data_IF_484041102257
#
_entry.id   IF_484041102257
#
_cell.length_a   1.000
_cell.length_b   1.000
_cell.length_c   1.000
_cell.angle_alpha   90.00
_cell.angle_beta   90.00
_cell.angle_gamma   90.00
#
_symmetry.space_group_name_H-M   'P 1'
#
loop_
_entity.id
_entity.type
_entity.pdbx_description
1 polymer ?
#
# COMPACT_ATOMS: atom_id res chain seq x y z
N UNK A 1 -0.23 -16.28 17.04
CA UNK A 1 0.46 -14.75 15.71
C UNK A 1 -0.17 -13.98 17.16
N UNK A 2 0.64 -12.92 17.56
CA UNK A 2 0.67 -11.04 17.87
C UNK A 2 -0.17 -11.15 16.81
N UNK A 3 -1.69 -10.28 17.31
CA UNK A 3 -2.26 -9.52 16.45
C UNK A 3 -1.98 -8.41 16.10
N UNK A 4 -2.56 -7.99 14.73
CA UNK A 4 -2.01 -6.95 13.73
C UNK A 4 -2.43 -5.74 14.91
N UNK A 5 -1.02 -4.77 14.87
CA UNK A 5 -1.30 -3.28 15.42
C UNK A 5 -2.53 -2.14 14.84
N UNK A 6 -2.99 -1.67 14.79
CA UNK A 6 -3.66 -0.83 14.25
C UNK A 6 -2.85 0.20 13.64
N UNK A 7 -2.29 1.08 13.14
CA UNK A 7 -1.82 2.39 12.30
C UNK A 7 -1.63 3.42 13.77
N UNK A 8 -2.59 3.80 13.83
CA UNK A 8 -2.86 4.37 15.29
C UNK A 8 -1.69 3.98 16.22
N UNK A 9 -1.91 2.81 16.21
CA UNK A 9 -1.25 2.27 17.94
C UNK A 9 0.85 2.02 18.07
N UNK A 10 1.01 2.08 16.06
CA UNK A 10 2.23 2.03 15.81
C UNK A 10 3.32 3.05 15.85
N UNK A 11 4.51 2.85 16.07
CA UNK A 11 5.20 3.93 16.51
C UNK A 11 5.73 4.35 15.23
N UNK A 12 6.34 5.45 14.58
CA UNK A 12 7.02 5.68 13.97
C UNK A 12 7.80 4.73 12.52
N UNK A 13 8.80 3.92 13.29
CA UNK A 13 9.43 3.11 12.78
C UNK A 13 8.64 1.84 12.23
N UNK A 14 7.44 1.36 12.81
CA UNK A 14 6.67 0.46 12.87
C UNK A 14 5.76 1.06 11.38
N UNK A 15 5.56 2.13 11.62
CA UNK A 15 4.58 2.49 10.15
C UNK A 15 5.72 2.80 9.19
N UNK A 16 6.94 3.25 9.18
CA UNK A 16 7.63 3.82 7.90
C UNK A 16 8.04 1.94 7.61
N UNK A 17 7.99 1.22 8.09
CA UNK A 17 8.43 -0.74 7.46
C UNK A 17 7.14 -0.77 6.82
N UNK A 18 5.35 -0.72 7.61
CA UNK A 18 4.25 -0.91 6.90
C UNK A 18 4.36 -0.09 5.51
N UNK A 19 4.54 1.31 5.60
CA UNK A 19 4.36 1.45 4.50
C UNK A 19 5.38 1.61 3.27
N UNK A 20 6.28 1.01 3.65
CA UNK A 20 7.62 0.58 2.71
C UNK A 20 6.83 -1.29 1.98
N UNK A 21 6.09 -1.30 2.69
CA UNK A 21 5.77 -3.16 2.36
C UNK A 21 4.65 -3.09 1.60
N UNK A 22 3.63 -1.67 2.00
CA UNK A 22 2.44 -1.44 1.25
C UNK A 22 3.08 -0.83 0.27
N UNK A 23 4.29 -0.04 -0.53
CA UNK A 23 4.98 0.48 -1.54
C UNK A 23 4.89 -0.69 -2.36
N UNK A 24 6.14 -1.53 -1.67
CA UNK A 24 6.14 -2.80 -2.34
C UNK A 24 5.00 -3.90 -3.10
N UNK A 25 4.34 -4.13 -2.27
CA UNK A 25 2.87 -4.79 -3.19
C UNK A 25 2.56 -4.24 -3.97
N UNK A 26 1.90 -2.51 -3.82
CA UNK A 26 1.51 -2.18 -4.87
C UNK A 26 1.93 -2.64 -6.17
N UNK A 27 3.38 -2.16 -5.84
CA UNK A 27 4.22 -2.04 -7.23
C UNK A 27 4.38 -3.49 -7.89
N UNK A 28 4.30 -4.75 -7.24
CA UNK A 28 3.94 -5.90 -7.63
C UNK A 28 2.41 -5.93 -8.13
N UNK A 29 1.67 -5.44 -7.58
CA UNK A 29 0.18 -5.49 -7.91
C UNK A 29 -0.13 -4.44 -9.69
N UNK A 30 1.07 -3.35 -9.38
CA UNK A 30 0.79 -2.65 -10.76
C UNK A 30 1.97 -3.70 -12.13
N UNK A 31 3.02 -4.38 -11.83
CA UNK A 31 3.75 -5.61 -12.98
C UNK A 31 2.24 -6.57 -12.93
N UNK A 32 1.53 -6.95 -12.10
CA UNK A 32 0.34 -7.33 -12.35
C UNK A 32 -0.68 -7.20 -13.39
N UNK A 33 -1.10 -6.07 -12.91
CA UNK A 33 -2.05 -5.33 -13.67
C UNK A 33 -1.54 -4.76 -15.15
N UNK A 34 -0.61 -4.45 -15.44
CA UNK A 34 0.09 -3.91 -17.04
C UNK A 34 0.03 -5.50 -17.55
N UNK A 35 0.65 -6.97 -16.63
CA UNK A 35 0.80 -7.64 -17.92
C UNK A 35 -1.01 -8.33 -18.13
N UNK A 36 -1.81 -8.15 -17.06
CA UNK A 36 -3.41 -7.69 -17.74
C UNK A 36 -3.68 -7.23 -18.44
N UNK A 37 -3.53 -6.05 -18.83
CA UNK A 37 -3.84 -5.40 -19.50
C UNK A 37 -4.90 -4.06 -18.49
N UNK A 38 -4.82 -4.23 -17.39
CA UNK A 38 -5.63 -3.38 -16.17
C UNK A 38 -4.98 -1.69 -16.36
N UNK A 39 -5.62 -0.79 -16.67
CA UNK A 39 -5.68 0.41 -16.20
C UNK A 39 -5.08 0.83 -15.04
N UNK A 40 -5.35 0.40 -13.90
CA UNK A 40 -4.85 0.40 -13.05
C UNK A 40 -3.37 0.51 -12.15
N UNK A 41 -2.94 -0.77 -13.31
CA UNK A 41 -1.11 -0.19 -13.33
C UNK A 41 -0.98 1.04 -12.97
N UNK A 42 -0.99 1.94 -13.49
CA UNK A 42 -0.51 3.77 -13.32
C UNK A 42 -0.61 4.26 -11.89
N UNK A 43 -2.25 4.04 -11.56
CA UNK A 43 -2.47 4.56 -10.36
C UNK A 43 -1.36 3.82 -9.19
N UNK A 44 -1.40 2.11 -8.97
CA UNK A 44 -0.46 1.65 -8.27
C UNK A 44 0.35 1.90 -8.26
N UNK A 45 1.52 2.08 -9.40
CA UNK A 45 2.66 2.67 -9.80
C UNK A 45 2.93 3.83 -9.07
N UNK A 46 2.13 4.60 -9.48
CA UNK A 46 1.94 6.15 -8.84
C UNK A 46 1.85 6.40 -7.23
N UNK A 47 1.13 5.65 -6.76
CA UNK A 47 0.93 5.62 -5.56
C UNK A 47 1.88 4.74 -4.78
N UNK A 48 2.37 3.65 -5.02
CA UNK A 48 3.56 3.15 -4.68
C UNK A 48 4.87 3.61 -4.83
N UNK A 49 5.02 4.85 -5.90
CA UNK A 49 5.91 5.34 -5.88
C UNK A 49 5.81 6.81 -4.68
N UNK A 50 4.91 7.05 -4.64
CA UNK A 50 4.74 8.30 -3.43
C UNK A 50 4.90 7.70 -1.74
N UNK A 51 4.74 6.61 -1.88
CA UNK A 51 4.73 5.97 -0.44
C UNK A 51 5.83 5.21 -0.03
N UNK A 52 6.92 5.36 -1.11
CA UNK A 52 8.36 4.83 -0.77
C UNK A 52 9.25 6.07 -0.98
N UNK A 53 8.76 7.55 -1.68
CA UNK A 53 9.28 8.65 -1.57
C UNK A 53 9.11 9.55 -0.21
N UNK A 54 7.44 9.43 0.29
CA UNK A 54 7.48 10.49 0.63
C UNK A 54 6.82 9.48 2.24
N UNK A 55 7.31 8.50 2.05
CA UNK A 55 7.03 7.75 3.65
C UNK A 55 7.65 8.07 4.53
N UNK A 56 9.19 8.09 4.77
CA UNK A 56 9.58 9.03 5.83
C UNK A 56 8.41 9.86 6.57
N UNK A 57 8.61 10.77 5.61
CA UNK A 57 7.39 12.16 5.95
C UNK A 57 6.08 11.57 6.94
N UNK A 58 5.48 10.29 5.41
CA UNK A 58 4.05 10.05 6.43
C UNK A 58 4.23 9.25 7.49
N UNK A 59 5.19 8.47 7.72
CA UNK A 59 5.64 8.23 8.94
C UNK A 59 5.44 8.45 10.60
N UNK A 60 5.70 9.39 10.18
CA UNK A 60 6.19 11.03 11.72
C UNK A 60 4.82 11.72 11.44
N UNK A 61 4.12 11.74 9.94
CA UNK A 61 3.15 13.03 10.40
C UNK A 61 1.83 11.84 10.79
N UNK A 62 1.12 12.48 12.10
CA UNK A 62 0.15 11.58 12.78
C UNK A 62 -1.79 12.57 12.05
N UNK A 63 -1.45 13.53 10.53
CA UNK A 63 -2.36 14.05 10.38
C UNK A 63 -3.16 13.51 9.28
N UNK A 64 -4.95 13.82 9.44
CA UNK A 64 -5.38 13.08 8.54
C UNK A 64 -5.10 13.24 7.15
N UNK A 65 -4.44 14.41 6.68
CA UNK A 65 -3.93 14.31 5.44
C UNK A 65 -2.74 13.11 4.81
N UNK A 66 -1.28 12.56 6.08
CA UNK A 66 -1.17 11.37 6.12
C UNK A 66 -2.16 10.12 6.29
N UNK A 67 -2.97 9.73 7.04
CA UNK A 67 -3.93 8.56 7.41
C UNK A 67 -4.48 8.58 5.96
N UNK A 68 -4.87 9.86 4.76
CA UNK A 68 -5.74 9.32 3.58
C UNK A 68 -5.17 9.10 2.65
N UNK A 69 -3.39 9.14 3.18
CA UNK A 69 -3.19 8.74 1.52
C UNK A 69 -3.02 6.90 1.94
N UNK A 70 -2.77 6.83 3.32
CA UNK A 70 -3.20 5.46 3.66
C UNK A 70 -4.04 3.98 3.54
N UNK A 71 -4.96 5.12 3.74
CA UNK A 71 -6.55 5.06 3.23
C UNK A 71 -6.89 4.57 1.11
N UNK A 72 -6.35 5.45 0.99
CA UNK A 72 -6.38 5.78 -0.13
C UNK A 72 -5.16 4.51 -1.16
N UNK A 73 -4.32 3.68 -0.61
CA UNK A 73 -3.40 2.96 -1.07
C UNK A 73 -4.27 1.23 -0.75
N UNK A 74 -4.55 1.67 0.50
CA UNK A 74 -5.48 0.25 0.70
C UNK A 74 -6.50 -0.28 -0.05
N UNK A 75 -7.26 1.16 -0.26
CA UNK A 75 -8.71 0.90 -1.07
C UNK A 75 -8.37 0.57 -2.37
N UNK A 76 -7.56 1.28 -2.95
CA UNK A 76 -6.96 0.89 -4.47
C UNK A 76 -6.36 -0.95 -5.01
N UNK A 77 -5.42 -1.05 -4.01
CA UNK A 77 -4.90 -2.51 -3.74
C UNK A 77 -6.33 -3.24 -2.95
N UNK A 78 -7.24 -3.09 -2.50
CA UNK A 78 -8.46 -3.58 -2.08
C UNK A 78 -9.38 -4.27 -3.72
N UNK A 79 -9.59 -2.78 -4.42
CA UNK A 79 -9.96 -3.04 -5.41
C UNK A 79 -9.07 -3.47 -6.48
N UNK A 80 -7.76 -3.78 -6.57
CA UNK A 80 -7.33 -4.36 -7.49
C UNK A 80 -7.54 -5.94 -7.18
N UNK A 81 -7.11 -6.28 -6.05
CA UNK A 81 -7.52 -7.36 -5.79
C UNK A 81 -9.07 -8.60 -6.18
N UNK A 82 -9.50 -7.61 -5.95
CA UNK A 82 -11.28 -7.80 -6.15
C UNK A 82 -11.45 -8.66 -7.69
N UNK A 83 -10.92 -7.35 -8.26
CA UNK A 83 -10.72 -7.32 -9.65
C UNK A 83 -9.81 -8.68 -9.90
N UNK A 84 -8.72 -8.98 -9.10
CA UNK A 84 -7.93 -9.87 -9.81
C UNK A 84 -7.34 -11.25 -9.12
N UNK A 85 -8.94 -12.39 -8.59
CA UNK A 85 -9.02 -12.75 -7.35
C UNK A 85 -8.31 -14.25 -7.58
N UNK A 86 -6.81 -14.02 -8.09
CA UNK A 86 -5.78 -14.94 -8.29
C UNK A 86 -4.57 -14.09 -8.28
N UNK A 87 -4.52 -13.00 -7.95
CA UNK A 87 -3.04 -11.94 -7.84
C UNK A 87 -2.81 -12.12 -6.69
N UNK A 88 -4.06 -12.59 -5.45
CA UNK A 88 -3.22 -12.53 -4.01
C UNK A 88 -2.36 -12.90 -3.77
N UNK A 89 -1.21 -12.14 -3.65
CA UNK A 89 0.26 -12.21 -2.91
C UNK A 89 -0.16 -12.47 -1.13
N UNK A 90 -1.20 -13.12 -0.86
CA UNK A 90 -0.82 -13.36 0.56
C UNK A 90 -0.41 -14.74 0.66
N UNK A 91 0.73 -14.99 0.10
CA UNK A 91 1.89 -15.80 0.76
C UNK A 91 2.12 -15.99 1.59
N UNK A 92 2.05 -16.96 2.48
CA UNK A 92 2.30 -17.89 3.31
C UNK A 92 2.90 -17.08 4.60
#
# INVERSE_FOLDING_TARGET
MKKPKRIEEMNTMERADTLRRLSQTMHFSAVVARQAGDRACKQLEELADRLLRDGPAISADRSEVALNVIAEAMDLLGRFEMNHPGSKSTLH
#
